data_IF_395673546338
#
_entry.id   IF_395673546338
#
_cell.length_a   1.000
_cell.length_b   1.000
_cell.length_c   1.000
_cell.angle_alpha   90.00
_cell.angle_beta   90.00
_cell.angle_gamma   90.00
#
_symmetry.space_group_name_H-M   'P 1'
#
loop_
_entity.id
_entity.type
_entity.pdbx_description
1 polymer ?
#
# COMPACT_ATOMS: atom_id res chain seq x y z
N UNK A 1 23.87 -44.82 18.90
CA UNK A 1 22.65 -44.10 19.64
C UNK A 1 22.15 -42.97 18.80
N UNK A 2 21.37 -43.49 18.34
CA UNK A 2 20.69 -42.19 17.42
C UNK A 2 19.62 -41.42 17.65
N UNK A 3 19.87 -40.35 17.19
CA UNK A 3 19.03 -39.10 18.05
C UNK A 3 17.45 -39.28 17.70
N UNK A 4 16.46 -39.09 18.41
CA UNK A 4 15.43 -39.10 17.86
C UNK A 4 14.84 -38.31 16.98
N UNK A 5 14.25 -38.90 15.69
CA UNK A 5 13.94 -37.71 14.81
C UNK A 5 13.07 -37.04 15.07
N UNK A 6 12.78 -35.75 15.76
CA UNK A 6 11.58 -35.00 15.77
C UNK A 6 11.18 -34.91 15.04
N UNK A 7 9.52 -35.04 14.76
CA UNK A 7 8.63 -34.59 14.11
C UNK A 7 8.75 -33.32 13.60
N UNK A 8 8.68 -33.12 12.42
CA UNK A 8 8.82 -31.99 11.83
C UNK A 8 7.66 -31.13 12.21
N UNK A 9 6.43 -31.72 12.48
CA UNK A 9 4.93 -30.53 12.50
C UNK A 9 5.20 -30.54 13.97
N UNK A 10 6.23 -30.73 14.93
CA UNK A 10 6.14 -30.28 16.26
C UNK A 10 7.05 -29.16 16.41
N UNK A 11 7.86 -28.68 15.53
CA UNK A 11 8.87 -27.41 15.66
C UNK A 11 8.78 -26.34 15.68
N UNK A 12 8.54 -25.90 16.89
CA UNK A 12 8.35 -24.13 17.06
C UNK A 12 8.58 -23.35 15.70
N UNK A 13 7.87 -22.12 15.42
CA UNK A 13 8.11 -21.34 14.36
C UNK A 13 9.01 -20.27 14.92
N UNK A 14 9.73 -19.94 14.56
CA UNK A 14 11.03 -18.93 15.20
C UNK A 14 11.43 -18.12 13.76
N UNK A 15 11.77 -16.61 14.22
CA UNK A 15 12.20 -15.26 13.19
C UNK A 15 13.25 -15.41 13.26
N UNK A 16 13.69 -15.21 11.74
CA UNK A 16 15.17 -15.25 11.00
C UNK A 16 15.10 -14.29 9.97
N UNK A 17 16.04 -13.57 10.06
CA UNK A 17 16.61 -12.14 9.28
C UNK A 17 16.75 -12.80 7.73
N UNK A 18 16.44 -12.39 6.77
CA UNK A 18 16.79 -13.31 5.46
C UNK A 18 17.68 -11.62 4.45
N UNK A 19 18.74 -11.76 4.58
CA UNK A 19 19.88 -10.60 4.06
C UNK A 19 20.81 -10.70 2.85
N UNK A 20 20.44 -10.04 1.65
CA UNK A 20 21.25 -10.01 0.34
C UNK A 20 22.10 -9.10 0.66
N UNK A 21 23.43 -8.55 -0.43
CA UNK A 21 24.26 -7.99 -0.15
C UNK A 21 23.69 -6.48 0.02
N UNK A 22 22.52 -6.27 -0.17
CA UNK A 22 21.87 -4.97 0.04
C UNK A 22 20.96 -5.29 1.21
N UNK A 23 21.40 -4.12 2.30
CA UNK A 23 20.65 -4.68 3.38
C UNK A 23 19.29 -3.88 3.42
N UNK A 24 18.78 -2.86 2.55
CA UNK A 24 17.37 -2.66 2.30
C UNK A 24 16.62 -3.33 1.81
N UNK A 25 16.94 -4.54 1.35
CA UNK A 25 16.32 -5.64 0.58
C UNK A 25 15.80 -7.00 1.95
N UNK A 26 16.51 -6.69 3.07
CA UNK A 26 15.94 -7.75 4.19
C UNK A 26 14.94 -7.66 4.60
N UNK A 27 14.73 -8.86 4.72
CA UNK A 27 13.25 -9.46 5.78
C UNK A 27 13.26 -10.27 6.71
N UNK A 28 12.21 -10.66 7.63
CA UNK A 28 12.18 -11.13 8.63
C UNK A 28 10.88 -12.69 8.35
N UNK A 29 11.70 -13.17 8.36
CA UNK A 29 10.62 -14.75 8.07
C UNK A 29 10.19 -16.07 9.30
N UNK A 30 9.18 -15.95 9.23
CA UNK A 30 9.39 -17.10 10.36
C UNK A 30 8.75 -18.47 10.11
N UNK A 31 10.17 -19.52 10.34
CA UNK A 31 9.63 -20.53 9.91
C UNK A 31 10.57 -21.76 11.17
N UNK A 32 10.22 -22.89 10.49
CA UNK A 32 11.03 -23.81 11.69
C UNK A 32 12.05 -24.28 11.69
N UNK A 33 12.58 -23.67 10.30
CA UNK A 33 14.40 -23.87 10.64
C UNK A 33 14.78 -23.06 9.33
N UNK A 34 16.24 -22.41 9.21
CA UNK A 34 16.93 -21.40 9.12
C UNK A 34 16.75 -21.99 7.16
N UNK A 35 16.65 -23.44 7.05
CA UNK A 35 16.27 -23.00 5.31
C UNK A 35 15.28 -23.23 4.74
N UNK A 36 14.18 -23.49 5.44
CA UNK A 36 13.06 -22.67 5.36
C UNK A 36 13.04 -21.64 4.87
N UNK A 37 13.12 -20.27 5.96
CA UNK A 37 12.93 -19.23 6.20
C UNK A 37 13.97 -18.46 5.15
N UNK A 38 15.32 -19.16 4.76
CA UNK A 38 16.37 -18.30 3.62
C UNK A 38 15.82 -18.34 2.60
N UNK A 39 14.53 -19.66 2.11
CA UNK A 39 13.76 -20.35 0.60
C UNK A 39 12.69 -19.16 0.94
N UNK A 40 11.85 -18.84 1.76
CA UNK A 40 10.44 -18.13 1.58
C UNK A 40 11.25 -16.64 1.76
N UNK A 41 12.45 -16.03 2.45
CA UNK A 41 12.66 -15.12 2.20
C UNK A 41 13.20 -14.49 0.63
N UNK A 42 13.99 -15.32 0.36
CA UNK A 42 14.51 -15.06 -1.36
C UNK A 42 13.49 -15.13 -2.07
N UNK A 43 12.22 -15.81 -2.35
CA UNK A 43 10.98 -16.14 -2.87
C UNK A 43 10.44 -14.80 -2.63
N UNK A 44 10.53 -14.45 -1.53
CA UNK A 44 9.85 -13.07 -1.05
C UNK A 44 10.69 -11.45 -1.81
N UNK A 45 11.84 -11.20 -1.77
CA UNK A 45 12.26 -10.90 -2.42
C UNK A 45 12.64 -10.99 -3.64
N UNK A 46 12.16 -12.17 -4.62
CA UNK A 46 12.46 -12.45 -6.22
C UNK A 46 13.94 -12.37 -6.35
N UNK A 47 14.34 -13.60 -5.47
CA UNK A 47 16.25 -13.63 -5.86
C UNK A 47 16.06 -15.13 -5.42
N UNK A 48 17.71 -15.68 -5.98
CA UNK A 48 18.07 -16.95 -5.52
C UNK A 48 18.55 -17.36 -4.36
N UNK A 49 18.06 -18.77 -4.04
CA UNK A 49 18.27 -19.05 -2.45
C UNK A 49 20.36 -18.62 -2.39
N UNK A 50 20.76 -19.08 -3.55
CA UNK A 50 22.50 -18.73 -3.10
C UNK A 50 22.90 -17.09 -3.16
N UNK A 51 21.56 -16.38 -3.20
CA UNK A 51 21.84 -14.74 -2.97
C UNK A 51 21.55 -14.01 -1.71
N UNK A 52 20.76 -14.71 -0.97
CA UNK A 52 20.41 -15.05 0.39
C UNK A 52 21.67 -15.05 1.52
N UNK A 53 21.52 -14.46 2.23
CA UNK A 53 22.51 -14.96 3.71
C UNK A 53 20.89 -15.38 4.96
N UNK A 54 21.12 -16.14 5.97
CA UNK A 54 19.47 -16.12 6.50
C UNK A 54 20.51 -16.70 8.09
N UNK A 55 19.92 -15.67 9.26
CA UNK A 55 20.37 -15.78 10.72
C UNK A 55 19.21 -15.62 11.20
N UNK A 56 19.47 -15.82 12.74
CA UNK A 56 18.58 -16.04 14.01
C UNK A 56 18.40 -14.50 14.15
N UNK A 57 16.76 -14.15 14.19
CA UNK A 57 16.09 -12.81 14.81
C UNK A 57 15.26 -12.87 15.71
N UNK A 58 16.08 -13.25 16.74
CA UNK A 58 15.55 -13.95 18.15
C UNK A 58 14.84 -12.65 18.68
N UNK A 59 14.89 -11.33 18.44
CA UNK A 59 13.87 -10.20 19.08
C UNK A 59 12.73 -10.58 18.60
N UNK A 60 12.80 -11.22 17.26
CA UNK A 60 11.17 -10.81 17.03
C UNK A 60 10.51 -12.39 17.17
N UNK A 61 10.62 -13.26 17.97
CA UNK A 61 9.94 -14.37 17.87
C UNK A 61 9.06 -14.62 18.70
N UNK A 62 8.50 -13.04 19.51
CA UNK A 62 7.30 -12.99 19.84
C UNK A 62 5.90 -12.81 18.84
N UNK A 63 6.72 -12.48 17.60
CA UNK A 63 5.77 -11.75 16.58
C UNK A 63 5.53 -12.72 15.77
N UNK A 64 5.74 -14.29 16.72
CA UNK A 64 5.60 -15.48 15.40
C UNK A 64 3.51 -15.62 15.33
N UNK A 65 2.87 -15.66 14.21
CA UNK A 65 1.96 -16.12 14.26
C UNK A 65 0.99 -14.47 14.46
N UNK A 66 1.73 -13.31 14.57
CA UNK A 66 0.86 -12.27 14.36
C UNK A 66 0.87 -11.85 13.08
N UNK A 67 -0.05 -10.89 12.58
CA UNK A 67 -0.61 -10.04 11.26
C UNK A 67 1.30 -9.43 10.84
N UNK A 68 1.37 -8.93 11.56
CA UNK A 68 2.50 -7.89 11.60
C UNK A 68 3.86 -7.92 13.09
N UNK A 69 5.06 -7.68 12.59
CA UNK A 69 6.19 -7.04 13.53
C UNK A 69 5.72 -5.36 13.38
N UNK A 70 5.78 -4.83 14.54
CA UNK A 70 5.49 -3.37 14.95
C UNK A 70 7.21 -2.57 14.42
N UNK A 71 6.95 -1.17 13.64
CA UNK A 71 8.05 -0.99 13.13
C UNK A 71 8.67 -1.00 14.28
N UNK A 72 8.30 -0.26 15.19
CA UNK A 72 8.99 -0.23 16.78
C UNK A 72 10.44 -1.28 17.29
N UNK A 73 9.07 -2.07 17.00
CA UNK A 73 10.46 -3.42 17.54
C UNK A 73 11.49 -3.45 16.58
N UNK A 74 10.74 -2.88 15.21
CA UNK A 74 12.46 -3.20 14.33
C UNK A 74 13.36 -2.31 14.65
N UNK A 75 12.83 -0.97 14.76
CA UNK A 75 13.98 0.20 15.00
C UNK A 75 14.46 -0.47 16.17
N UNK A 76 14.18 -0.82 17.27
CA UNK A 76 14.71 -1.03 18.61
C UNK A 76 15.74 -2.61 18.31
N UNK A 77 15.57 -3.15 17.19
CA UNK A 77 16.36 -4.18 17.21
C UNK A 77 17.66 -3.33 16.20
N UNK A 78 17.48 -2.34 15.89
CA UNK A 78 18.82 -1.64 15.27
C UNK A 78 18.18 -1.63 13.44
N UNK A 79 16.74 -1.66 13.02
CA UNK A 79 16.55 -1.39 11.69
C UNK A 79 16.34 -0.08 11.14
N UNK A 80 16.14 0.20 9.83
CA UNK A 80 15.62 1.54 9.91
C UNK A 80 14.75 1.24 8.55
N UNK A 81 13.83 2.76 8.63
CA UNK A 81 12.47 2.81 8.72
C UNK A 81 12.65 4.19 7.54
N UNK A 82 12.11 4.50 6.33
CA UNK A 82 11.95 5.66 5.60
C UNK A 82 10.50 6.31 6.36
N UNK A 83 10.21 7.60 6.83
CA UNK A 83 9.04 8.45 7.31
C UNK A 83 7.99 8.08 5.89
N UNK A 84 6.75 7.63 6.71
CA UNK A 84 5.82 7.14 5.99
C UNK A 84 5.49 8.73 5.13
N UNK A 85 5.51 9.55 5.69
CA UNK A 85 5.07 11.05 4.94
C UNK A 85 6.31 11.59 4.07
N UNK A 86 7.67 12.32 4.41
CA UNK A 86 8.96 12.40 3.58
C UNK A 86 9.67 11.68 3.19
N UNK A 87 9.75 10.20 3.58
CA UNK A 87 10.90 9.22 3.22
C UNK A 87 12.05 9.33 4.17
N UNK A 88 12.29 10.28 4.92
CA UNK A 88 13.35 10.47 5.65
C UNK A 88 13.43 9.48 6.88
N UNK A 89 15.04 8.99 7.13
CA UNK A 89 15.10 8.30 7.56
C UNK A 89 14.98 7.63 9.26
N UNK A 90 14.56 7.00 9.52
CA UNK A 90 14.11 6.38 11.15
C UNK A 90 14.83 5.56 11.32
N UNK A 91 15.75 5.74 12.32
CA UNK A 91 15.89 4.48 13.06
C UNK A 91 16.43 4.66 14.35
N UNK A 92 17.08 3.96 15.26
CA UNK A 92 17.48 4.40 16.77
C UNK A 92 18.00 6.16 17.08
N UNK A 93 19.10 6.26 16.49
CA UNK A 93 19.72 7.30 16.23
C UNK A 93 19.30 8.60 15.18
N UNK A 94 18.00 8.64 15.13
CA UNK A 94 17.26 9.31 13.98
C UNK A 94 17.82 11.27 14.67
N UNK A 95 18.67 11.77 13.51
CA UNK A 95 18.30 13.22 14.00
C UNK A 95 18.24 14.11 12.15
N UNK A 96 18.66 15.42 12.60
CA UNK A 96 18.36 16.23 11.84
C UNK A 96 19.45 17.06 12.20
N UNK A 97 20.43 18.07 11.30
CA UNK A 97 21.39 18.88 11.70
C UNK A 97 20.67 20.42 11.32
N UNK A 98 20.95 20.93 12.28
CA UNK A 98 19.55 22.26 12.44
C UNK A 98 20.83 23.09 12.39
N UNK A 99 20.75 23.99 11.23
CA UNK A 99 21.91 25.04 11.23
C UNK A 99 21.72 26.72 11.81
N UNK A 100 21.01 26.61 12.73
CA UNK A 100 20.99 27.90 13.14
C UNK A 100 21.88 27.36 14.87
N UNK A 101 21.42 26.61 15.18
CA UNK A 101 22.61 25.71 16.63
C UNK A 101 23.28 24.83 16.67
N UNK A 102 24.12 24.87 15.06
CA UNK A 102 24.57 23.68 14.53
C UNK A 102 25.32 22.71 15.51
N UNK A 103 24.09 21.83 15.61
CA UNK A 103 23.92 20.53 15.99
C UNK A 103 22.99 19.64 15.86
N UNK A 104 23.00 18.12 15.98
CA UNK A 104 22.24 17.09 15.11
C UNK A 104 20.76 17.12 16.70
N UNK A 105 19.69 17.64 16.05
CA UNK A 105 18.29 17.50 16.98
C UNK A 105 17.41 15.86 16.55
N UNK A 106 17.79 15.49 17.74
CA UNK A 106 16.88 13.96 17.84
C UNK A 106 15.79 14.03 17.20
N UNK A 107 15.11 13.59 16.39
CA UNK A 107 13.57 13.17 15.70
C UNK A 107 12.73 12.42 16.79
N UNK A 108 11.75 13.20 17.16
CA UNK A 108 10.59 12.73 17.99
C UNK A 108 9.48 11.68 16.96
N UNK A 109 10.14 10.11 16.68
CA UNK A 109 10.02 9.29 16.21
C UNK A 109 8.58 9.06 16.52
N UNK A 110 7.14 9.15 16.06
CA UNK A 110 5.48 8.57 16.14
C UNK A 110 5.57 7.28 15.31
N UNK A 111 5.22 6.33 16.30
CA UNK A 111 4.90 4.86 15.64
C UNK A 111 3.08 4.33 15.53
N UNK A 112 3.15 3.95 14.23
CA UNK A 112 1.61 3.86 13.85
C UNK A 112 2.12 2.13 13.10
N UNK A 113 1.79 1.39 14.18
CA UNK A 113 1.49 -0.30 13.71
C UNK A 113 2.93 -0.51 12.90
N UNK A 114 2.78 -0.98 11.60
CA UNK A 114 3.88 -0.92 10.60
C UNK A 114 4.86 0.14 10.22
N UNK A 115 4.28 1.50 10.16
CA UNK A 115 4.68 2.47 9.76
C UNK A 115 5.46 3.53 10.85
N UNK A 116 6.39 4.40 10.39
CA UNK A 116 6.93 5.47 11.44
C UNK A 116 7.00 7.08 11.01
N UNK A 117 6.81 7.83 11.86
CA UNK A 117 7.14 9.60 10.89
C UNK A 117 8.14 9.73 11.60
N UNK A 118 9.02 10.76 11.35
CA UNK A 118 9.87 11.60 11.65
C UNK A 118 9.32 12.67 12.61
N UNK A 119 7.92 12.74 12.51
CA UNK A 119 7.42 13.82 13.48
C UNK A 119 5.87 13.80 13.95
N UNK A 120 5.58 14.33 14.87
CA UNK A 120 4.10 14.87 14.51
C UNK A 120 3.09 15.21 13.34
N UNK A 121 4.13 16.03 12.69
CA UNK A 121 3.52 16.96 11.84
C UNK A 121 3.43 16.56 10.42
N UNK A 122 4.37 15.49 10.04
CA UNK A 122 4.89 14.58 9.16
C UNK A 122 3.51 13.84 9.73
N UNK A 123 3.41 12.80 10.86
CA UNK A 123 2.02 11.87 10.69
C UNK A 123 0.91 12.79 10.22
N UNK A 124 0.65 14.38 11.24
CA UNK A 124 -0.52 14.76 10.43
C UNK A 124 -0.93 14.88 9.03
N UNK A 125 0.29 15.10 8.36
CA UNK A 125 0.41 15.63 7.19
C UNK A 125 0.22 14.35 6.24
N UNK A 126 0.29 13.40 6.72
CA UNK A 126 0.00 12.43 5.70
C UNK A 126 -1.53 12.16 6.32
N UNK A 127 -2.01 12.03 7.32
CA UNK A 127 -3.22 11.85 7.64
C UNK A 127 -3.93 13.19 6.77
N UNK A 128 -3.98 14.28 6.81
CA UNK A 128 -4.21 15.17 6.04
C UNK A 128 -4.69 14.92 4.79
N UNK A 129 -3.66 14.83 4.04
CA UNK A 129 -3.26 14.16 2.59
C UNK A 129 -4.35 12.65 2.22
N UNK A 130 -4.60 11.79 3.02
CA UNK A 130 -5.48 10.79 2.76
C UNK A 130 -6.56 11.36 3.09
N UNK A 131 -7.19 11.83 3.91
CA UNK A 131 -8.28 12.55 4.26
C UNK A 131 -8.53 13.08 2.84
N UNK A 132 -7.86 14.29 2.61
CA UNK A 132 -8.09 14.85 1.45
C UNK A 132 -8.54 14.05 -0.05
N UNK A 133 -7.40 12.71 0.12
CA UNK A 133 -7.39 11.69 -0.47
C UNK A 133 -8.83 11.25 -0.81
N UNK A 134 -9.49 10.46 0.11
CA UNK A 134 -10.78 9.98 0.74
C UNK A 134 -12.03 11.46 -0.06
N UNK A 135 -11.63 12.56 0.73
CA UNK A 135 -13.09 13.37 0.07
C UNK A 135 -12.73 13.39 -1.53
N UNK A 136 -12.04 13.83 -1.96
CA UNK A 136 -12.22 13.61 -3.35
C UNK A 136 -12.47 12.70 -4.28
N UNK A 137 -12.48 11.18 -3.55
CA UNK A 137 -13.39 9.92 -3.81
C UNK A 137 -14.27 10.14 -3.90
N UNK A 138 -15.28 10.63 -2.87
CA UNK A 138 -16.27 10.66 -2.99
C UNK A 138 -17.11 11.66 -3.37
N UNK A 139 -16.39 12.53 -3.51
CA UNK A 139 -16.98 13.85 -4.72
C UNK A 139 -16.96 13.47 -6.33
N UNK A 140 -15.70 12.71 -6.87
CA UNK A 140 -16.19 11.76 -7.66
C UNK A 140 -16.95 11.11 -8.16
N UNK A 141 -17.29 10.52 -6.70
CA UNK A 141 -18.45 9.27 -7.07
C UNK A 141 -20.12 9.98 -7.55
N UNK A 142 -20.14 11.52 -6.86
CA UNK A 142 -21.33 12.30 -6.82
C UNK A 142 -21.12 12.99 -8.03
N UNK A 143 -19.38 13.60 -8.96
CA UNK A 143 -20.00 14.14 -9.88
C UNK A 143 -20.31 13.17 -11.22
N UNK A 144 -19.46 11.82 -11.13
CA UNK A 144 -19.61 10.83 -12.53
C UNK A 144 -21.11 10.72 -12.61
N UNK A 145 -22.14 10.13 -11.37
CA UNK A 145 -23.27 10.08 -11.22
C UNK A 145 -23.78 11.29 -11.58
N UNK A 146 -23.85 12.83 -11.38
CA UNK A 146 -24.37 14.12 -11.70
C UNK A 146 -23.94 14.18 -13.05
N UNK A 147 -22.62 13.46 -14.20
CA UNK A 147 -22.90 13.68 -15.48
C UNK A 147 -23.40 13.04 -15.81
N UNK A 148 -23.93 11.26 -15.91
CA UNK A 148 -24.11 10.25 -16.52
C UNK A 148 -25.42 10.17 -15.55
N UNK A 149 -26.91 10.55 -15.35
CA UNK A 149 -28.01 10.39 -14.54
C UNK A 149 -28.38 8.76 -15.24
N UNK A 150 -28.25 8.55 -16.18
CA UNK A 150 -28.94 7.12 -16.85
C UNK A 150 -27.96 5.71 -17.10
N UNK A 151 -26.53 6.36 -16.68
CA UNK A 151 -25.71 4.72 -16.39
C UNK A 151 -25.55 4.63 -15.18
N UNK A 152 -25.47 3.28 -15.24
CA UNK A 152 -25.61 2.25 -13.67
C UNK A 152 -24.01 2.03 -13.58
N UNK A 153 -23.37 2.75 -12.16
CA UNK A 153 -22.13 2.26 -11.35
C UNK A 153 -22.26 0.87 -10.87
N UNK A 154 -21.23 -0.12 -11.73
CA UNK A 154 -21.10 -1.20 -10.95
C UNK A 154 -20.00 -1.96 -9.87
N UNK A 155 -18.93 -0.89 -9.63
CA UNK A 155 -17.56 -0.88 -8.69
C UNK A 155 -17.30 0.80 -8.92
N UNK A 156 -16.55 1.25 -7.83
CA UNK A 156 -15.98 2.63 -7.72
C UNK A 156 -14.55 2.12 -7.04
N UNK A 157 -13.37 2.90 -7.63
CA UNK A 157 -11.86 2.09 -7.01
C UNK A 157 -11.35 3.78 -7.07
N UNK A 158 -11.35 4.00 -6.10
CA UNK A 158 -10.54 5.13 -5.54
C UNK A 158 -10.25 5.42 -4.31
N UNK A 159 -9.61 6.90 -3.93
CA UNK A 159 -9.47 6.98 -2.45
C UNK A 159 -7.85 6.52 -1.98
N UNK A 160 -7.39 6.87 -0.82
CA UNK A 160 -6.33 6.13 -0.42
C UNK A 160 -6.86 4.44 -0.76
N UNK A 161 -5.22 3.51 -0.66
CA UNK A 161 -3.89 3.94 -1.09
C UNK A 161 -3.79 4.20 -2.75
N UNK A 162 -4.78 4.37 -3.55
CA UNK A 162 -5.34 4.73 -4.99
C UNK A 162 -4.48 6.26 -5.44
N UNK A 163 -3.71 6.69 -6.29
CA UNK A 163 -3.80 7.32 -7.34
C UNK A 163 -4.47 8.00 -7.98
N UNK A 164 -5.55 7.78 -8.37
CA UNK A 164 -6.55 7.98 -9.27
C UNK A 164 -8.19 7.33 -9.40
N UNK A 165 -8.94 7.88 -9.28
CA UNK A 165 -10.44 7.33 -9.11
C UNK A 165 -11.04 6.74 -10.45
N UNK A 166 -11.56 5.98 -10.43
CA UNK A 166 -12.18 5.14 -11.60
C UNK A 166 -13.83 4.77 -11.09
N UNK A 167 -14.62 4.96 -11.76
CA UNK A 167 -15.91 4.21 -12.16
C UNK A 167 -16.06 2.90 -13.23
N UNK A 168 -16.39 1.85 -12.53
CA UNK A 168 -17.23 1.18 -13.99
C UNK A 168 -18.39 0.92 -14.00
N UNK A 169 -18.93 0.81 -15.25
CA UNK A 169 -20.23 1.84 -15.35
C UNK A 169 -20.86 0.36 -16.32
N UNK A 170 -22.26 0.22 -16.42
CA UNK A 170 -23.09 0.03 -17.22
C UNK A 170 -24.27 0.28 -17.64
N UNK A 171 -24.61 0.18 -18.93
CA UNK A 171 -26.09 1.29 -19.23
C UNK A 171 -26.98 0.50 -20.11
N UNK A 172 -27.93 0.70 -20.75
CA UNK A 172 -29.22 0.10 -21.37
C UNK A 172 -28.59 -0.45 -22.67
N UNK A 173 -28.35 -1.88 -23.30
CA UNK A 173 -28.15 -2.33 -24.95
C UNK A 173 -26.80 -2.24 -24.35
N UNK A 174 -25.76 -2.63 -23.01
CA UNK A 174 -24.48 -2.77 -23.14
C UNK A 174 -24.05 -4.01 -22.88
N UNK A 175 -22.98 -4.85 -23.84
CA UNK A 175 -22.70 -5.94 -23.56
C UNK A 175 -21.22 -6.19 -22.40
N UNK A 176 -20.64 -5.37 -22.23
CA UNK A 176 -19.53 -4.97 -21.52
C UNK A 176 -19.23 -3.70 -20.75
N UNK A 177 -19.94 -2.61 -20.78
CA UNK A 177 -19.64 -1.09 -20.51
C UNK A 177 -19.03 -0.17 -20.81
N UNK A 178 -18.39 0.29 -19.56
CA UNK A 178 -17.55 1.24 -19.51
C UNK A 178 -16.77 1.80 -18.34
N UNK A 179 -15.84 2.95 -18.57
CA UNK A 179 -14.96 3.03 -17.55
C UNK A 179 -15.14 4.48 -17.35
N UNK A 180 -15.22 5.27 -16.29
CA UNK A 180 -14.81 7.05 -16.39
C UNK A 180 -13.91 6.76 -15.31
N UNK A 181 -12.61 7.69 -15.37
CA UNK A 181 -11.64 8.05 -14.84
C UNK A 181 -11.06 9.75 -14.37
N UNK A 182 -10.88 10.38 -13.50
CA UNK A 182 -10.77 11.30 -13.06
C UNK A 182 -8.52 11.33 -12.84
N UNK A 183 -8.05 12.35 -13.08
CA UNK A 183 -6.65 12.76 -12.73
C UNK A 183 -6.35 13.69 -11.31
N UNK A 184 -5.55 13.53 -10.73
CA UNK A 184 -5.07 14.21 -9.87
C UNK A 184 -4.69 15.81 -10.47
N UNK A 185 -4.72 15.89 -10.80
CA UNK A 185 -4.27 17.48 -11.88
C UNK A 185 -5.41 18.10 -12.74
N UNK A 186 -6.50 17.05 -12.75
CA UNK A 186 -7.91 17.55 -13.66
C UNK A 186 -8.93 16.94 -12.63
N UNK A 187 -9.70 17.75 -12.85
CA UNK A 187 -11.30 17.03 -12.72
C UNK A 187 -12.02 17.20 -13.78
N UNK A 188 -11.46 16.38 -14.88
CA UNK A 188 -12.08 16.52 -16.18
C UNK A 188 -12.21 14.70 -16.20
N UNK A 189 -13.53 14.45 -16.36
CA UNK A 189 -14.01 13.14 -16.45
C UNK A 189 -13.33 12.70 -17.75
N UNK A 190 -13.09 11.55 -17.64
CA UNK A 190 -12.61 10.78 -19.11
C UNK A 190 -13.36 9.70 -19.21
N UNK A 191 -14.46 9.45 -20.01
CA UNK A 191 -14.95 8.30 -19.92
C UNK A 191 -14.39 7.18 -21.01
N UNK A 192 -14.74 6.33 -21.21
CA UNK A 192 -14.29 5.23 -21.93
C UNK A 192 -15.22 4.01 -22.17
N UNK A 193 -15.51 4.07 -23.22
CA UNK A 193 -16.50 2.89 -23.45
C UNK A 193 -15.88 1.38 -23.93
N UNK A 194 -16.36 0.44 -24.12
CA UNK A 194 -15.81 -1.06 -24.79
C UNK A 194 -16.08 -0.99 -26.21
N UNK A 195 -15.25 -1.01 -27.04
CA UNK A 195 -15.53 -1.11 -28.55
C UNK A 195 -16.94 -1.67 -28.62
N UNK A 196 -16.87 -2.81 -28.70
CA UNK A 196 -18.21 -3.76 -29.00
C UNK A 196 -19.26 -2.67 -28.49
N UNK A 197 -19.55 -1.64 -27.60
CA UNK A 197 -20.72 -0.81 -26.97
C UNK A 197 -21.14 0.14 -27.72
N UNK A 198 -20.04 0.77 -28.82
CA UNK A 198 -19.89 2.30 -29.34
C UNK A 198 -21.39 2.33 -29.51
N UNK A 199 -21.85 1.40 -30.67
CA UNK A 199 -23.04 2.06 -31.14
C UNK A 199 -23.97 2.17 -30.38
N UNK A 200 -24.32 1.00 -29.31
CA UNK A 200 -25.47 1.38 -28.24
C UNK A 200 -25.12 2.48 -27.16
N UNK A 201 -24.12 3.20 -26.99
CA UNK A 201 -23.92 3.90 -25.99
C UNK A 201 -23.98 5.24 -26.70
N UNK A 202 -23.51 5.28 -28.15
CA UNK A 202 -24.13 6.55 -29.10
C UNK A 202 -25.53 6.85 -29.27
N UNK A 203 -26.42 5.73 -29.50
CA UNK A 203 -27.87 5.51 -29.08
C UNK A 203 -28.30 5.90 -27.52
N UNK A 204 -27.99 5.49 -26.65
CA UNK A 204 -27.94 5.97 -25.32
C UNK A 204 -27.98 7.09 -25.11
N UNK A 205 -26.56 7.82 -25.20
CA UNK A 205 -26.22 9.88 -25.08
C UNK A 205 -27.49 10.11 -25.98
N UNK A 206 -27.62 9.68 -27.58
CA UNK A 206 -28.95 10.36 -28.30
C UNK A 206 -29.61 10.71 -27.24
N UNK A 207 -30.29 9.65 -26.94
CA UNK A 207 -31.54 9.80 -26.45
C UNK A 207 -31.70 10.21 -25.02
N UNK A 208 -30.53 10.07 -24.23
CA UNK A 208 -30.70 11.12 -22.83
C UNK A 208 -30.41 12.62 -23.10
N UNK A 209 -29.77 13.03 -24.18
CA UNK A 209 -29.31 14.39 -24.33
C UNK A 209 -30.67 15.12 -24.25
N UNK A 210 -31.53 14.51 -25.32
CA UNK A 210 -32.88 14.90 -25.76
C UNK A 210 -34.18 15.08 -24.71
N UNK A 211 -33.87 14.38 -23.63
CA UNK A 211 -34.70 15.15 -22.21
C UNK A 211 -34.10 15.51 -20.98
N UNK A 212 -33.28 16.50 -21.47
CA UNK A 212 -33.16 17.69 -20.50
C UNK A 212 -33.70 18.99 -21.04
N UNK A 213 -35.12 19.24 -20.25
CA UNK A 213 -35.11 20.43 -20.82
C UNK A 213 -34.24 21.96 -20.70
N UNK A 214 -34.12 22.66 -21.68
CA UNK A 214 -33.62 23.95 -21.42
C UNK A 214 -34.50 24.65 -20.96
N UNK A 215 -33.92 24.77 -19.71
CA UNK A 215 -34.58 25.77 -18.69
C UNK A 215 -34.11 27.13 -18.82
#
# INVERSE_FOLDING_TARGET
MSKPKVDPASRKVLAYSVETNDPEESNIQFATSNAAARRQGADEIGTDFGAVSCRRANWADEFAGQRFIPAKAYIDAGWWFGCNHCGARCDSDASYWDEETETDIALDLIFDGRVVYCSADCKTGYEAEVAARNARFEEFKVRVVTARPGVTFTEFTGGYPWCGNKGLFTFPGAQYGGSVTDSEESEDLKWYVAHGDKAAWDDFITKNSKTLPIS
#
